data_IF_714175064707
#
_entry.id   IF_714175064707
#
_cell.length_a   1.000
_cell.length_b   1.000
_cell.length_c   1.000
_cell.angle_alpha   90.00
_cell.angle_beta   90.00
_cell.angle_gamma   90.00
#
_symmetry.space_group_name_H-M   'P 1'
#
loop_
_entity.id
_entity.type
_entity.pdbx_description
1 polymer ?
#
# COMPACT_ATOMS: atom_id res chain seq x y z
N UNK A 1 -7.03 3.54 -27.21
CA UNK A 1 -8.14 2.21 -27.43
C UNK A 1 -7.80 1.04 -27.15
N UNK A 2 -7.51 0.82 -26.01
CA UNK A 2 -6.79 -0.76 -25.50
C UNK A 2 -7.76 -0.63 -24.27
N UNK A 3 -8.73 0.28 -23.49
CA UNK A 3 -9.34 -0.26 -22.11
C UNK A 3 -10.80 -1.27 -22.95
N UNK A 4 -10.73 -1.11 -23.77
CA UNK A 4 -12.40 -2.10 -24.35
C UNK A 4 -11.80 -3.72 -24.01
N UNK A 5 -10.96 -3.45 -25.08
CA UNK A 5 -10.88 -5.09 -25.43
C UNK A 5 -10.56 -5.98 -24.12
N UNK A 6 -9.23 -5.23 -23.22
CA UNK A 6 -9.06 -5.77 -21.97
C UNK A 6 -10.08 -6.08 -20.91
N UNK A 7 -11.08 -5.11 -20.73
CA UNK A 7 -12.14 -5.38 -20.02
C UNK A 7 -13.25 -6.33 -20.38
N UNK A 8 -12.80 -6.64 -21.71
CA UNK A 8 -13.73 -8.41 -22.74
C UNK A 8 -13.46 -9.19 -22.03
N UNK A 9 -11.96 -9.30 -21.95
CA UNK A 9 -11.42 -10.47 -21.79
C UNK A 9 -11.20 -11.29 -20.04
N UNK A 10 -11.02 -9.86 -19.46
CA UNK A 10 -11.54 -10.28 -17.86
C UNK A 10 -12.52 -10.75 -17.68
N UNK A 11 -13.66 -10.63 -18.45
CA UNK A 11 -14.76 -10.81 -17.87
C UNK A 11 -15.70 -12.32 -18.04
N UNK A 12 -14.33 -12.95 -19.13
CA UNK A 12 -14.58 -14.28 -19.95
C UNK A 12 -13.43 -15.24 -19.18
N UNK A 13 -12.62 -14.73 -18.58
CA UNK A 13 -12.12 -15.74 -17.78
C UNK A 13 -12.19 -16.20 -16.39
N UNK A 14 -13.00 -15.03 -15.65
CA UNK A 14 -12.96 -15.01 -13.81
C UNK A 14 -11.85 -14.74 -13.29
N UNK A 15 -11.62 -13.81 -12.55
CA UNK A 15 -10.80 -13.51 -11.69
C UNK A 15 -10.43 -14.39 -10.94
N UNK A 16 -9.40 -15.60 -10.96
CA UNK A 16 -9.23 -16.79 -10.13
C UNK A 16 -9.22 -16.14 -8.73
N UNK A 17 -9.41 -17.03 -7.55
CA UNK A 17 -9.58 -16.12 -6.14
C UNK A 17 -7.95 -16.19 -6.24
N UNK A 18 -6.83 -16.89 -6.58
CA UNK A 18 -5.80 -16.42 -6.54
C UNK A 18 -4.93 -15.54 -7.08
N UNK A 19 -5.43 -15.21 -8.62
CA UNK A 19 -5.20 -13.58 -9.06
C UNK A 19 -5.13 -12.63 -8.42
N UNK A 20 -6.82 -12.33 -7.87
CA UNK A 20 -7.39 -11.49 -6.72
C UNK A 20 -6.64 -11.66 -5.78
N UNK A 21 -5.88 -12.19 -5.00
CA UNK A 21 -5.12 -12.01 -4.05
C UNK A 21 -3.60 -11.64 -4.49
N UNK A 22 -3.10 -12.20 -5.52
CA UNK A 22 -1.62 -12.28 -6.40
C UNK A 22 -1.13 -11.24 -6.93
N UNK A 23 -2.37 -10.03 -7.29
CA UNK A 23 -2.38 -9.09 -8.39
C UNK A 23 -1.82 -7.44 -6.92
N UNK A 24 -2.59 -7.65 -5.94
CA UNK A 24 -2.25 -6.57 -5.04
C UNK A 24 -1.35 -7.33 -4.31
N UNK A 25 -0.47 -8.47 -4.23
CA UNK A 25 1.04 -8.82 -3.97
C UNK A 25 2.32 -8.04 -4.40
N UNK A 26 2.01 -8.55 -6.06
CA UNK A 26 3.04 -8.36 -6.65
C UNK A 26 3.18 -6.51 -7.09
N UNK A 27 2.28 -5.88 -6.64
CA UNK A 27 2.34 -4.30 -6.66
C UNK A 27 3.00 -4.13 -5.53
N UNK A 28 2.81 -4.01 -4.47
CA UNK A 28 3.63 -4.18 -3.04
C UNK A 28 4.47 -4.84 -3.03
N UNK A 29 5.15 -5.62 -3.58
CA UNK A 29 6.82 -6.11 -3.43
C UNK A 29 7.51 -4.99 -4.99
N UNK A 30 6.88 -4.88 -6.15
CA UNK A 30 7.78 -4.00 -6.97
C UNK A 30 8.06 -2.79 -6.18
N UNK A 31 7.03 -2.17 -5.42
CA UNK A 31 6.71 -0.84 -5.00
C UNK A 31 7.95 -0.74 -3.72
N UNK A 32 8.33 -1.93 -2.92
CA UNK A 32 9.07 -2.03 -2.00
C UNK A 32 10.61 -2.46 -2.55
N UNK A 33 10.41 -2.84 -3.61
CA UNK A 33 11.70 -3.30 -4.62
C UNK A 33 12.33 -2.24 -5.08
N UNK A 34 11.92 -0.97 -5.47
CA UNK A 34 12.01 0.04 -5.72
C UNK A 34 12.44 0.81 -4.63
N UNK A 35 11.90 1.22 -3.63
CA UNK A 35 12.67 1.70 -2.89
C UNK A 35 13.80 1.01 -1.86
N UNK A 36 14.03 -0.35 -1.40
CA UNK A 36 15.68 -0.86 -1.42
C UNK A 36 16.41 -0.64 -2.45
N UNK A 37 16.01 -0.72 -3.55
CA UNK A 37 16.76 -0.40 -4.86
C UNK A 37 17.61 1.72 -4.56
N UNK A 38 16.25 2.07 -3.70
CA UNK A 38 16.76 3.62 -3.69
C UNK A 38 17.83 3.78 -2.50
N UNK A 39 17.39 2.95 -1.63
CA UNK A 39 18.56 2.74 -0.17
C UNK A 39 19.67 2.65 -0.64
N UNK A 40 19.57 1.40 -1.28
CA UNK A 40 21.12 0.73 -1.79
C UNK A 40 22.08 1.67 -3.22
N UNK A 41 21.28 2.94 -3.60
CA UNK A 41 21.85 3.98 -4.53
C UNK A 41 21.83 5.18 -3.34
N UNK A 42 21.80 4.96 -1.78
CA UNK A 42 21.92 6.28 -0.62
C UNK A 42 21.14 7.31 -0.60
N UNK A 43 20.28 7.17 -1.46
CA UNK A 43 19.37 7.80 -1.70
C UNK A 43 17.83 7.84 -0.55
N UNK A 44 17.80 6.70 0.09
CA UNK A 44 16.90 6.46 0.91
C UNK A 44 17.32 5.72 2.37
N UNK A 45 17.24 6.33 3.10
CA UNK A 45 17.43 5.76 4.44
C UNK A 45 16.83 4.07 4.77
N UNK A 46 17.36 3.01 5.26
CA UNK A 46 16.82 1.70 5.41
C UNK A 46 15.55 1.54 6.53
N UNK A 47 15.48 3.04 7.28
CA UNK A 47 14.80 3.07 8.59
C UNK A 47 13.18 2.79 7.93
N UNK A 48 12.90 4.36 7.11
CA UNK A 48 11.60 4.79 6.58
C UNK A 48 10.76 3.15 5.40
N UNK A 49 11.94 3.02 5.03
CA UNK A 49 11.49 1.93 4.16
C UNK A 49 11.29 0.35 4.80
N UNK A 50 11.68 0.29 6.03
CA UNK A 50 11.75 -1.29 6.57
C UNK A 50 10.28 -0.77 7.52
N UNK A 51 10.13 0.51 7.99
CA UNK A 51 8.71 1.05 8.49
C UNK A 51 7.25 0.88 7.60
N UNK A 52 7.81 1.16 6.71
CA UNK A 52 6.71 1.05 6.11
C UNK A 52 6.37 0.18 4.96
N UNK A 53 6.97 -1.29 5.13
CA UNK A 53 7.96 -2.34 4.56
C UNK A 53 6.60 -3.44 5.82
N UNK A 54 6.96 -3.37 6.89
CA UNK A 54 6.22 -4.24 7.94
C UNK A 54 4.66 -3.82 8.39
N UNK A 55 4.32 -2.39 8.07
CA UNK A 55 3.11 -2.12 8.11
C UNK A 55 2.30 -2.52 6.79
N UNK A 56 3.14 -2.23 5.64
CA UNK A 56 2.28 -3.43 4.31
C UNK A 56 2.20 -4.26 4.58
N UNK A 57 2.53 -5.04 5.59
CA UNK A 57 2.80 -6.81 5.46
C UNK A 57 1.38 -6.93 6.38
N UNK A 58 1.49 -6.22 7.25
CA UNK A 58 0.60 -6.36 8.58
C UNK A 58 -0.91 -6.27 8.06
N UNK A 59 -1.31 -5.34 7.53
CA UNK A 59 -2.38 -4.48 7.15
C UNK A 59 -3.36 -5.34 5.72
N UNK A 60 -1.63 -6.17 5.14
CA UNK A 60 -2.56 -7.07 4.11
C UNK A 60 -2.84 -8.17 4.45
N UNK A 61 -2.10 -8.89 5.13
CA UNK A 61 -2.94 -10.03 6.78
C UNK A 61 -4.19 -9.71 7.48
N UNK A 62 -3.95 -8.64 7.83
CA UNK A 62 -4.88 -8.34 8.79
C UNK A 62 -6.42 -8.11 7.67
N UNK A 63 -6.25 -7.85 6.53
CA UNK A 63 -7.72 -7.55 5.26
C UNK A 63 -7.91 -8.94 4.74
N UNK A 64 -6.83 -9.86 5.04
CA UNK A 64 -7.27 -11.29 4.37
C UNK A 64 -8.02 -12.36 5.20
N UNK A 65 -7.44 -11.87 6.72
CA UNK A 65 -8.03 -12.27 7.36
C UNK A 65 -9.66 -12.09 8.03
N UNK A 66 -10.06 -11.30 8.01
CA UNK A 66 -10.73 -10.31 8.24
C UNK A 66 -12.03 -10.42 7.03
N UNK A 67 -11.38 -10.37 5.90
CA UNK A 67 -12.32 -10.63 4.64
C UNK A 67 -12.44 -12.12 4.41
N UNK A 68 -11.93 -13.02 4.89
CA UNK A 68 -11.90 -14.33 4.64
C UNK A 68 -13.03 -14.70 5.81
N UNK A 69 -13.49 -13.95 6.84
CA UNK A 69 -14.47 -13.64 7.97
C UNK A 69 -16.16 -13.18 7.44
N UNK A 70 -16.08 -12.86 6.21
CA UNK A 70 -17.31 -12.14 5.42
C UNK A 70 -17.00 -10.26 5.69
N UNK A 71 -16.30 -10.31 6.64
CA UNK A 71 -16.37 -8.75 6.77
C UNK A 71 -15.06 -7.97 5.66
N UNK A 72 -15.74 -6.66 4.55
CA UNK A 72 -15.05 -5.97 4.02
C UNK A 72 -14.65 -4.71 5.07
N UNK A 73 -13.33 -5.18 4.54
CA UNK A 73 -12.42 -3.69 5.45
C UNK A 73 -12.32 -2.62 4.43
N UNK A 74 -13.30 -1.63 4.38
CA UNK A 74 -12.57 -0.60 3.43
C UNK A 74 -11.54 0.40 3.28
N UNK A 75 -10.60 0.55 2.25
CA UNK A 75 -9.31 1.38 2.47
C UNK A 75 -9.64 2.66 3.36
N UNK A 76 -9.31 2.86 4.24
CA UNK A 76 -9.59 4.70 4.35
C UNK A 76 -8.61 5.41 3.54
N UNK A 77 -9.43 6.85 3.65
CA UNK A 77 -8.87 8.00 3.10
C UNK A 77 -7.53 8.01 3.19
N UNK A 78 -6.79 8.23 4.51
CA UNK A 78 -5.30 8.27 4.67
C UNK A 78 -4.74 7.22 4.12
N UNK A 79 -5.00 5.72 3.85
CA UNK A 79 -4.27 5.02 3.38
C UNK A 79 -4.34 5.39 1.98
N UNK A 80 -4.88 5.81 1.06
CA UNK A 80 -5.00 6.08 0.23
C UNK A 80 -3.90 7.23 0.12
N UNK A 81 -4.02 8.40 0.75
CA UNK A 81 -2.85 9.82 0.56
C UNK A 81 -1.45 8.74 0.74
N UNK A 82 -1.68 7.81 1.65
CA UNK A 82 -0.07 7.24 1.85
C UNK A 82 0.60 6.54 0.72
N UNK A 83 -0.49 6.09 0.24
CA UNK A 83 -0.15 5.32 -1.31
C UNK A 83 0.40 6.54 -2.47
N UNK A 84 -0.21 7.35 -2.28
CA UNK A 84 -0.10 8.42 -2.80
C UNK A 84 1.24 9.31 -2.87
N UNK A 85 1.74 9.35 -1.82
CA UNK A 85 2.93 10.00 -1.26
C UNK A 85 4.14 9.10 -1.84
N UNK A 86 3.89 7.98 -1.19
CA UNK A 86 4.91 7.24 -1.17
C UNK A 86 5.06 6.63 -2.97
N UNK A 87 4.49 6.23 -3.68
CA UNK A 87 4.64 6.65 -5.09
C UNK A 87 5.32 7.90 -5.83
N UNK A 88 4.66 9.38 -5.09
CA UNK A 88 5.64 10.34 -5.80
C UNK A 88 6.84 10.35 -5.19
N UNK A 89 7.30 10.10 -4.04
CA UNK A 89 8.63 9.64 -3.49
C UNK A 89 9.44 9.27 -4.14
N UNK A 90 8.64 7.99 -4.64
CA UNK A 90 9.63 7.08 -5.63
C UNK A 90 9.81 7.65 -7.07
N UNK A 91 8.45 8.00 -7.58
CA UNK A 91 8.83 9.02 -8.86
C UNK A 91 9.56 9.87 -8.72
N UNK A 92 9.93 11.18 -7.67
CA UNK A 92 10.93 12.06 -7.56
C UNK A 92 12.26 11.32 -8.04
N UNK A 93 12.60 10.37 -7.16
CA UNK A 93 13.80 9.83 -6.69
C UNK A 93 14.33 8.65 -7.91
N UNK A 94 13.49 8.58 -8.67
CA UNK A 94 13.72 7.69 -10.35
C UNK A 94 13.76 8.75 -11.53
N UNK A 95 13.35 9.98 -11.34
CA UNK A 95 13.39 11.11 -12.40
C UNK A 95 14.33 11.50 -13.30
N UNK A 96 15.05 10.85 -14.28
CA UNK A 96 16.32 10.97 -14.79
C UNK A 96 16.00 12.62 -15.33
N UNK A 97 16.15 13.58 -14.19
CA UNK A 97 16.49 14.92 -14.61
C UNK A 97 17.22 15.40 -13.37
N UNK A 98 18.49 16.16 -13.77
CA UNK A 98 19.76 17.38 -13.44
C UNK A 98 19.52 17.51 -12.04
N UNK A 99 18.90 17.63 -10.88
CA UNK A 99 18.65 18.09 -10.08
C UNK A 99 19.10 17.78 -8.89
N UNK A 100 20.47 18.39 -8.68
CA UNK A 100 20.38 19.04 -6.71
C UNK A 100 19.31 19.25 -6.06
N UNK A 101 18.30 20.54 -6.65
CA UNK A 101 16.96 20.63 -6.28
C UNK A 101 16.12 19.89 -5.67
N UNK A 102 15.97 18.22 -6.57
CA UNK A 102 14.74 17.67 -6.18
C UNK A 102 15.09 16.82 -5.21
N UNK A 103 16.13 16.65 -4.24
CA UNK A 103 16.50 16.36 -2.74
C UNK A 103 15.25 16.64 -1.81
N UNK A 104 14.87 17.51 -1.66
CA UNK A 104 14.20 17.95 -0.85
C UNK A 104 12.64 17.56 -1.18
N UNK A 105 12.60 17.20 -2.30
CA UNK A 105 11.19 16.89 -2.63
C UNK A 105 10.65 15.78 -2.20
N UNK A 106 11.63 14.70 -3.02
CA UNK A 106 11.45 13.23 -2.30
C UNK A 106 11.42 12.57 -1.00
N UNK A 107 12.86 13.73 -0.45
CA UNK A 107 12.79 13.35 1.43
C UNK A 107 11.27 13.51 2.02
N UNK A 108 10.86 15.09 1.78
CA UNK A 108 9.64 15.54 2.63
C UNK A 108 8.36 14.82 2.03
N UNK A 109 8.41 14.14 0.94
CA UNK A 109 7.39 13.26 0.32
C UNK A 109 7.66 11.52 0.65
N UNK A 110 8.37 11.39 1.41
CA UNK A 110 8.96 9.69 1.81
C UNK A 110 8.75 10.11 3.45
N UNK A 111 9.37 10.77 4.30
CA UNK A 111 8.72 11.31 5.96
C UNK A 111 7.28 11.44 5.98
N UNK A 112 6.60 11.81 4.82
CA UNK A 112 5.17 12.56 5.10
C UNK A 112 4.58 11.07 4.77
N UNK A 113 5.08 10.05 3.87
CA UNK A 113 4.83 8.58 3.48
C UNK A 113 4.51 8.06 5.13
N UNK A 114 5.67 7.92 6.22
CA UNK A 114 6.45 7.04 6.91
C UNK A 114 5.20 7.69 7.88
N UNK A 115 4.64 9.18 7.97
CA UNK A 115 4.07 9.79 9.14
C UNK A 115 2.57 9.15 9.02
N UNK A 116 2.19 8.80 8.02
CA UNK A 116 1.20 8.54 6.85
C UNK A 116 0.77 6.99 7.57
N UNK A 117 2.10 6.17 7.20
CA UNK A 117 2.07 4.89 7.15
C UNK A 117 1.79 4.66 9.15
N UNK A 118 2.26 5.37 9.94
CA UNK A 118 1.97 5.02 11.18
C UNK A 118 0.96 5.87 12.30
N UNK A 119 0.30 6.78 11.26
CA UNK A 119 -1.49 6.95 11.64
C UNK A 119 -2.13 6.29 11.35
N UNK A 120 -1.72 5.92 9.95
CA UNK A 120 -2.76 4.11 9.58
C UNK A 120 -2.91 3.08 10.16
N UNK A 121 -1.73 2.89 10.48
CA UNK A 121 -1.30 1.76 11.02
C UNK A 121 -1.97 1.43 12.65
N UNK A 122 -2.04 2.70 13.57
CA UNK A 122 -2.34 2.94 14.66
C UNK A 122 -4.18 2.81 14.10
N UNK A 123 -4.24 3.65 13.26
CA UNK A 123 -5.74 3.00 13.17
C UNK A 123 -6.29 1.47 13.03
N UNK A 124 -5.58 1.40 12.14
CA UNK A 124 -5.88 0.10 12.05
C UNK A 124 -5.94 -1.12 13.44
N UNK A 125 -4.86 -0.75 14.25
CA UNK A 125 -4.51 -1.11 15.69
C UNK A 125 -5.47 -1.22 16.56
N UNK A 126 -6.43 0.29 16.20
CA UNK A 126 -7.31 0.55 17.73
C UNK A 126 -8.77 -0.48 16.80
N UNK A 127 -8.58 -0.15 15.73
CA UNK A 127 -9.99 -1.70 14.86
C UNK A 127 -10.15 -2.90 15.27
N UNK A 128 -8.60 -3.41 15.23
CA UNK A 128 -8.42 -4.52 15.69
C UNK A 128 -8.55 -4.88 16.85
N UNK A 129 -8.33 -3.78 17.75
CA UNK A 129 -8.50 -3.79 19.43
C UNK A 129 -9.84 -3.76 19.65
N UNK A 130 -11.03 -3.22 18.97
CA UNK A 130 -11.94 -3.18 19.64
C UNK A 130 -13.28 -4.21 19.38
N UNK A 131 -13.03 -5.37 20.27
CA UNK A 131 -13.63 -6.86 19.72
C UNK A 131 -15.68 -6.39 19.71
N UNK A 132 -16.32 -5.17 19.93
CA UNK A 132 -17.16 -5.30 20.07
C UNK A 132 -18.16 -5.37 19.13
N UNK A 133 -17.75 -4.46 17.86
CA UNK A 133 -18.11 -4.33 16.34
C UNK A 133 -18.32 -5.38 15.99
N UNK A 134 -18.09 -6.41 15.36
CA UNK A 134 -17.59 -7.39 14.48
C UNK A 134 -18.90 -8.12 14.17
N UNK A 135 -18.85 -8.40 15.90
CA UNK A 135 -20.00 -9.95 15.70
C UNK A 135 -21.38 -9.80 15.84
N UNK A 136 -22.18 -8.35 15.95
CA UNK A 136 -23.64 -7.87 16.02
C UNK A 136 -23.93 -7.93 14.74
N UNK A 137 -23.58 -8.13 13.75
CA UNK A 137 -24.58 -7.97 12.49
C UNK A 137 -24.16 -9.41 11.83
N UNK A 138 -23.85 -10.74 12.54
CA UNK A 138 -24.07 -11.88 12.14
C UNK A 138 -25.42 -12.80 11.90
N UNK A 139 -26.24 -11.91 13.12
CA UNK A 139 -27.86 -12.33 13.73
C UNK A 139 -28.48 -11.19 12.92
N UNK A 140 -28.74 -11.59 11.64
CA UNK A 140 -29.84 -11.08 11.21
C UNK A 140 -30.19 -11.19 9.68
#
# INVERSE_FOLDING_TARGET
MSDVLDGYLARRHGATKSGAFLDPLADKVLVLGAMFTLVNRGMFSIWPVVIIAIREVIVSVYRVVVGAKGVSVPASRIAKVKTLSQQVSVGFALAPFSARDMTYAWKITLWLAVVLTIVSGVQYAVRAFKPRMILRRVTK
#
